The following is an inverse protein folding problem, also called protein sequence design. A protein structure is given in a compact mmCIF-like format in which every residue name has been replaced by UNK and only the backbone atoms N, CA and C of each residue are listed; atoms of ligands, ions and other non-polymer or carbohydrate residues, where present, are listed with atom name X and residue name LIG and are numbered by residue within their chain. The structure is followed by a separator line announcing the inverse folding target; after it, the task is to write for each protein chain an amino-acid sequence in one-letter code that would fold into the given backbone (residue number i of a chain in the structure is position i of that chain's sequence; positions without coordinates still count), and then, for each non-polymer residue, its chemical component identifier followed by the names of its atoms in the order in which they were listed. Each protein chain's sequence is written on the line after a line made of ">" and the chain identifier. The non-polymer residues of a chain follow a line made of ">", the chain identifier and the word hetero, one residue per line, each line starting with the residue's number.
data_IF_589114919609
#
_entry.id   IF_589114919609
#
_cell.length_a   1.000
_cell.length_b   1.000
_cell.length_c   1.000
_cell.angle_alpha   90.00
_cell.angle_beta   90.00
_cell.angle_gamma   90.00
#
_symmetry.space_group_name_H-M   'P 1'
#
loop_
_entity.id
_entity.type
_entity.pdbx_description
1 polymer ?
#
# COMPACT_ATOMS: atom_id res chain seq x y z
N UNK A 1 -5.36 9.23 14.88
CA UNK A 1 -4.34 9.13 13.65
C UNK A 1 -4.42 10.31 12.96
N UNK A 2 -4.95 11.51 13.52
CA UNK A 2 -4.74 12.98 12.62
C UNK A 2 -3.72 13.68 13.35
N UNK A 3 -2.05 13.18 13.39
CA UNK A 3 -1.01 13.02 14.13
C UNK A 3 -0.12 12.48 13.23
N UNK A 4 1.31 13.05 12.97
CA UNK A 4 2.26 12.00 12.08
C UNK A 4 3.16 10.97 12.84
N UNK A 5 2.96 10.72 13.69
CA UNK A 5 3.80 9.75 14.70
C UNK A 5 2.76 8.17 14.44
N UNK A 6 1.61 8.49 13.99
CA UNK A 6 0.66 7.04 13.97
C UNK A 6 0.37 6.76 12.21
N UNK A 7 1.06 7.40 11.37
CA UNK A 7 1.36 7.03 9.87
C UNK A 7 1.68 5.53 10.09
N UNK A 8 3.30 5.33 10.28
CA UNK A 8 3.80 4.12 10.26
C UNK A 8 3.20 3.11 10.78
N UNK A 9 2.92 2.78 12.12
CA UNK A 9 2.04 1.94 12.68
C UNK A 9 0.76 1.60 12.41
N UNK A 10 0.13 2.01 11.67
CA UNK A 10 -0.94 1.57 10.57
C UNK A 10 0.14 0.57 9.59
N UNK A 11 0.99 0.95 9.18
CA UNK A 11 1.85 -0.33 8.46
C UNK A 11 2.77 -1.38 8.44
N UNK A 12 3.00 -1.24 10.33
CA UNK A 12 3.87 -1.90 11.19
C UNK A 12 3.58 -3.41 10.65
N UNK A 13 1.90 -4.01 10.16
CA UNK A 13 1.46 -5.13 10.73
C UNK A 13 2.35 -6.02 9.15
N UNK A 14 3.17 -5.06 8.27
CA UNK A 14 4.19 -5.75 6.89
C UNK A 14 5.03 -6.72 7.87
N UNK A 15 5.81 -6.40 9.17
CA UNK A 15 6.77 -6.50 9.42
C UNK A 15 6.56 -7.70 10.73
N UNK A 16 5.16 -7.92 10.90
CA UNK A 16 4.31 -9.05 11.74
C UNK A 16 3.82 -10.01 11.23
N UNK A 17 3.98 -9.80 9.51
CA UNK A 17 3.52 -10.70 8.62
C UNK A 17 1.64 -10.63 8.30
N UNK A 18 1.33 -9.66 8.96
CA UNK A 18 0.09 -9.55 8.82
C UNK A 18 -0.54 -8.60 7.64
N UNK A 19 0.13 -8.27 6.93
CA UNK A 19 -0.32 -7.14 6.27
C UNK A 19 -1.94 -6.85 5.76
N UNK A 20 -2.86 -8.12 5.68
CA UNK A 20 -4.04 -7.87 5.77
C UNK A 20 -4.98 -6.94 6.62
N UNK A 21 -4.19 -6.57 8.03
CA UNK A 21 -4.48 -5.76 9.39
C UNK A 21 -3.90 -3.95 8.63
N UNK A 22 -3.08 -3.84 8.06
CA UNK A 22 -2.38 -2.58 7.46
C UNK A 22 -3.99 -2.36 6.63
N UNK A 23 -4.27 -3.42 5.41
CA UNK A 23 -4.97 -3.19 4.57
C UNK A 23 -6.49 -3.00 5.22
N UNK A 24 -6.83 -3.40 6.21
CA UNK A 24 -8.01 -3.08 7.09
C UNK A 24 -7.62 -1.61 7.78
N UNK A 25 -6.87 -0.86 8.42
CA UNK A 25 -7.22 0.05 8.71
C UNK A 25 -6.87 1.24 7.49
N UNK A 26 -5.91 0.95 6.70
CA UNK A 26 -5.92 1.91 5.81
C UNK A 26 -7.51 2.14 4.99
N UNK A 27 -8.48 1.43 4.77
CA UNK A 27 -9.82 0.53 4.12
C UNK A 27 -10.98 1.68 5.00
N UNK A 28 -10.33 1.46 6.70
CA UNK A 28 -11.07 2.12 7.27
C UNK A 28 -10.92 3.09 7.64
N UNK A 29 -9.88 3.72 7.55
CA UNK A 29 -9.23 4.93 8.42
C UNK A 29 -8.95 6.29 7.23
N UNK A 30 -8.83 6.02 5.93
CA UNK A 30 -9.24 6.93 5.07
C UNK A 30 -10.30 7.27 4.68
N UNK A 31 -11.43 6.64 4.67
CA UNK A 31 -12.58 6.72 4.00
C UNK A 31 -13.54 7.59 5.22
N UNK A 32 -13.30 7.31 6.88
CA UNK A 32 -13.70 7.66 7.87
C UNK A 32 -13.71 9.05 8.36
N UNK A 33 -12.13 9.68 7.53
CA UNK A 33 -11.59 10.65 8.26
C UNK A 33 -11.28 11.85 7.13
N UNK A 34 -11.40 11.34 5.89
CA UNK A 34 -10.68 12.26 4.50
C UNK A 34 -11.89 12.24 3.83
N UNK A 35 -12.34 13.42 3.88
CA UNK A 35 -13.57 13.95 2.85
C UNK A 35 -13.50 15.44 2.08
N UNK A 36 -14.04 15.98 1.14
CA UNK A 36 -13.51 16.84 0.28
C UNK A 36 -14.75 18.03 0.94
N UNK A 37 -14.88 18.46 1.75
CA UNK A 37 -15.34 19.13 2.99
C UNK A 37 -14.21 20.37 3.55
N UNK A 38 -14.96 21.59 4.03
CA UNK A 38 -13.55 22.34 4.75
C UNK A 38 -13.31 21.75 5.80
N UNK A 39 -13.57 20.68 6.40
CA UNK A 39 -13.45 20.23 7.69
C UNK A 39 -12.46 18.69 7.54
N UNK A 40 -12.31 18.62 6.18
CA UNK A 40 -12.28 17.24 5.52
C UNK A 40 -11.07 16.50 5.49
N UNK A 41 -9.95 16.56 7.09
CA UNK A 41 -8.72 16.56 7.45
C UNK A 41 -8.90 16.18 8.66
N UNK A 42 -8.63 15.40 9.71
CA UNK A 42 -8.73 14.76 10.80
C UNK A 42 -7.57 15.60 11.75
N UNK A 43 -7.02 16.98 11.41
CA UNK A 43 -6.16 17.36 11.97
C UNK A 43 -5.54 18.43 11.58
N UNK A 44 -4.27 19.34 11.44
CA UNK A 44 -3.37 19.84 10.69
C UNK A 44 -2.84 19.11 9.59
N UNK A 45 -3.14 19.72 8.22
CA UNK A 45 -2.04 19.21 7.13
C UNK A 45 -0.63 18.72 7.34
N UNK A 46 0.16 19.54 7.89
CA UNK A 46 1.55 19.56 8.35
C UNK A 46 2.33 19.48 7.71
N UNK A 47 1.32 19.38 5.58
CA UNK A 47 2.37 19.10 4.77
C UNK A 47 2.45 17.70 4.83
N UNK A 48 1.77 17.01 5.69
CA UNK A 48 1.77 15.35 5.53
C UNK A 48 0.50 14.32 5.40
N UNK A 49 -0.10 15.16 5.75
CA UNK A 49 -1.64 14.21 5.83
C UNK A 49 -2.32 14.16 4.29
N UNK A 50 -1.72 15.12 3.28
CA UNK A 50 -1.93 15.00 2.35
C UNK A 50 -1.07 13.83 1.56
N UNK A 51 0.51 14.40 1.78
CA UNK A 51 1.09 12.95 1.41
C UNK A 51 0.64 11.31 2.03
N UNK A 52 0.34 11.56 3.31
CA UNK A 52 0.23 10.37 3.32
C UNK A 52 -1.25 9.45 2.94
N UNK A 53 -1.85 10.60 2.61
CA UNK A 53 -3.33 9.99 1.76
C UNK A 53 -3.08 9.99 0.75
N UNK A 54 -2.19 10.79 -0.38
CA UNK A 54 -1.90 10.51 -1.64
C UNK A 54 -1.37 8.76 -1.71
N UNK A 55 -0.40 8.41 -0.82
CA UNK A 55 0.41 7.11 -0.64
C UNK A 55 -0.47 5.72 -0.51
N UNK A 56 -1.50 6.18 0.75
CA UNK A 56 -2.84 5.33 1.01
C UNK A 56 -3.43 4.79 -0.20
N UNK A 57 -4.14 5.97 -0.93
CA UNK A 57 -4.90 6.26 -2.00
C UNK A 57 -4.29 5.03 -2.96
N UNK A 58 -2.48 5.25 -3.35
CA UNK A 58 -2.06 4.80 -4.66
C UNK A 58 -1.76 3.04 -4.30
N UNK A 59 -2.35 2.42 -3.07
CA UNK A 59 -1.61 1.26 -2.30
C UNK A 59 -0.62 1.13 -2.24
N UNK A 60 0.68 2.09 -1.77
CA UNK A 60 1.36 2.11 -0.83
C UNK A 60 1.69 2.88 0.42
N UNK A 61 3.28 2.56 0.98
CA UNK A 61 3.85 3.25 2.07
C UNK A 61 5.06 3.39 2.15
N UNK A 62 5.85 4.69 1.90
CA UNK A 62 7.18 4.57 2.18
C UNK A 62 7.87 4.59 3.31
N UNK A 63 8.63 3.45 3.31
CA UNK A 63 9.92 3.36 4.56
C UNK A 63 10.60 4.55 4.78
N UNK A 64 10.74 5.41 5.75
CA UNK A 64 11.98 6.56 4.99
C UNK A 64 13.23 6.23 5.57
N UNK A 65 14.03 6.40 4.52
CA UNK A 65 15.91 6.49 4.91
C UNK A 65 15.97 4.29 4.09
N UNK A 66 14.61 3.72 4.02
CA UNK A 66 14.91 2.66 2.95
C UNK A 66 14.24 2.35 1.54
N UNK A 67 14.92 1.73 0.32
CA UNK A 67 13.99 1.62 -0.50
C UNK A 67 13.09 0.36 -0.52
N UNK A 68 11.87 0.73 0.45
CA UNK A 68 11.10 -0.27 0.81
C UNK A 68 9.87 0.41 0.86
N UNK A 69 8.67 0.28 -0.03
CA UNK A 69 7.59 0.33 -0.14
C UNK A 69 6.45 -0.33 0.50
N UNK A 70 5.16 -0.38 1.19
CA UNK A 70 4.82 -1.32 1.60
C UNK A 70 3.43 -1.30 1.05
N UNK A 71 3.27 -2.61 0.77
CA UNK A 71 2.14 -2.45 -0.12
C UNK A 71 0.48 -3.04 0.70
N UNK A 72 -0.27 -1.69 0.18
CA UNK A 72 -1.92 -2.52 0.11
C UNK A 72 -2.51 -2.34 -0.85
N UNK A 73 -3.81 -2.89 -0.72
CA UNK A 73 -4.63 -2.56 -2.03
C UNK A 73 -4.97 -1.21 -2.20
N UNK A 74 -4.81 -0.56 -3.45
CA UNK A 74 -5.04 0.57 -3.75
C UNK A 74 -6.55 1.03 -3.60
N UNK A 75 -6.98 2.26 -2.96
CA UNK A 75 -8.51 2.79 -2.53
C UNK A 75 -8.71 2.75 -4.07
N UNK A 76 -8.70 2.94 -4.96
CA UNK A 76 -8.98 2.89 -6.68
C UNK A 76 -9.17 1.43 -7.00
N UNK A 77 -9.95 1.32 -8.44
CA UNK A 77 -9.64 -0.07 -8.93
C UNK A 77 -8.27 -0.21 -9.30
N UNK A 78 -7.32 1.25 -9.96
CA UNK A 78 -6.57 1.22 -10.64
C UNK A 78 -6.05 2.31 -10.76
N UNK A 79 -4.47 2.25 -10.02
CA UNK A 79 -3.53 3.29 -9.79
C UNK A 79 -2.52 3.53 -11.21
N UNK A 80 -2.20 4.47 -11.95
CA UNK A 80 -0.90 3.96 -12.94
C UNK A 80 -0.37 5.56 -12.98
N UNK A 81 0.82 5.13 -12.42
CA UNK A 81 2.04 6.62 -12.24
C UNK A 81 3.08 5.86 -13.56
N UNK A 82 3.16 7.42 -14.06
CA UNK A 82 4.20 6.91 -15.47
C UNK A 82 5.70 7.17 -15.04
N UNK A 83 6.57 6.53 -15.62
CA UNK A 83 7.88 6.46 -15.26
C UNK A 83 8.74 7.60 -15.29
N UNK A 84 9.82 7.55 -14.89
CA UNK A 84 10.61 8.94 -15.09
C UNK A 84 11.09 9.08 -16.63
N UNK A 85 11.79 8.18 -17.18
CA UNK A 85 11.72 8.42 -18.55
C UNK A 85 10.62 8.66 -19.50
N UNK A 86 8.99 8.43 -19.03
CA UNK A 86 7.98 9.24 -19.63
C UNK A 86 7.24 7.94 -20.76
N UNK A 87 8.25 6.74 -20.41
CA UNK A 87 8.19 5.71 -22.25
C UNK A 87 7.33 4.58 -21.24
N UNK A 88 7.09 4.56 -20.01
CA UNK A 88 6.27 3.40 -19.36
C UNK A 88 5.70 4.19 -17.93
N UNK A 89 4.64 2.47 -17.98
CA UNK A 89 3.51 2.95 -16.83
C UNK A 89 3.93 2.09 -15.50
N UNK A 90 3.75 2.11 -14.22
CA UNK A 90 3.83 1.71 -12.81
C UNK A 90 2.32 1.29 -12.38
N UNK A 91 1.57 0.36 -12.75
CA UNK A 91 0.34 0.22 -12.52
C UNK A 91 0.03 -0.67 -11.36
N UNK A 92 -0.39 -0.16 -10.24
CA UNK A 92 -1.32 -1.05 -9.37
C UNK A 92 -3.14 -1.45 -10.01
N UNK A 93 -3.65 -2.82 -9.76
CA UNK A 93 -4.58 -2.72 -10.46
C UNK A 93 -5.12 -3.93 -9.31
N UNK A 94 -6.57 -3.50 -8.54
CA UNK A 94 -7.46 -4.84 -8.07
C UNK A 94 -8.20 -5.12 -8.83
N UNK A 95 -8.20 -6.60 -8.81
CA UNK A 95 -9.10 -7.73 -9.39
C UNK A 95 -10.18 -7.59 -8.29
N UNK A 96 -11.51 -7.64 -8.20
CA UNK A 96 -12.90 -7.50 -7.50
C UNK A 96 -12.80 -6.69 -6.72
N UNK A 97 -11.95 -5.47 -7.17
CA UNK A 97 -12.71 -4.30 -6.51
C UNK A 97 -13.92 -3.56 -6.43
N UNK A 98 -14.28 -2.73 -5.10
CA UNK A 98 -15.45 -2.60 -4.58
C UNK A 98 -15.19 -1.76 -4.13
N UNK A 99 -16.31 -0.47 -4.25
CA UNK A 99 -16.61 1.00 -3.60
C UNK A 99 -16.76 0.93 -2.24
N UNK A 100 -17.28 0.10 -1.91
CA UNK A 100 -17.32 -0.11 -0.40
C UNK A 100 -16.53 -0.83 0.57
N UNK A 101 -15.69 -1.13 0.06
CA UNK A 101 -14.15 -2.38 0.00
C UNK A 101 -14.53 -3.20 1.05
N UNK A 102 -15.83 -4.38 0.63
CA UNK A 102 -16.04 -5.46 1.10
C UNK A 102 -15.00 -6.35 0.57
N UNK A 103 -14.41 -6.31 -0.18
CA UNK A 103 -13.05 -6.81 -0.83
C UNK A 103 -12.07 -6.09 -0.81
N UNK A 104 -11.28 -5.90 0.77
CA UNK A 104 -10.52 -5.29 1.16
C UNK A 104 -8.90 -6.06 2.04
N UNK A 105 -9.03 -7.63 0.97
CA UNK A 105 -7.43 -7.88 1.57
C UNK A 105 -7.06 -9.11 0.05
N UNK A 106 -6.12 -8.88 0.49
CA UNK A 106 -5.02 -9.15 -0.80
C UNK A 106 -4.96 -10.72 -0.90
N UNK A 107 -5.45 -11.44 -1.54
CA UNK A 107 -5.64 -12.89 -2.00
C UNK A 107 -4.07 -13.27 -2.14
N UNK A 108 -3.72 -12.58 -3.24
CA UNK A 108 -2.50 -12.98 -4.37
C UNK A 108 -2.17 -11.87 -4.87
N UNK A 109 -0.77 -11.62 -5.63
CA UNK A 109 -0.41 -10.86 -6.37
C UNK A 109 0.17 -11.34 -7.54
N UNK A 110 0.07 -10.61 -8.92
CA UNK A 110 1.14 -10.46 -10.33
C UNK A 110 1.78 -9.75 -10.22
N UNK A 111 3.18 -9.65 -10.32
CA UNK A 111 3.81 -9.08 -10.91
C UNK A 111 4.24 -9.09 -12.43
N UNK A 112 3.69 -8.33 -13.46
CA UNK A 112 4.05 -8.69 -14.59
C UNK A 112 3.41 -10.21 -15.26
N UNK A 113 2.13 -10.58 -14.87
CA UNK A 113 1.55 -12.13 -14.81
C UNK A 113 2.27 -13.09 -14.33
N UNK A 114 3.40 -13.13 -13.09
CA UNK A 114 4.44 -13.55 -12.57
C UNK A 114 3.84 -13.88 -10.91
N UNK A 115 3.80 -14.77 -10.38
CA UNK A 115 3.22 -14.90 -8.70
C UNK A 115 4.20 -13.65 -8.05
N UNK A 116 3.78 -12.68 -7.07
CA UNK A 116 4.60 -12.12 -6.67
C UNK A 116 4.02 -12.07 -5.05
N UNK A 117 4.95 -12.96 -4.11
CA UNK A 117 4.85 -12.74 -2.75
C UNK A 117 5.15 -11.95 -1.44
N UNK A 118 5.85 -11.58 -1.84
CA UNK A 118 6.61 -10.10 -1.25
C UNK A 118 5.25 -8.72 -0.78
N UNK A 119 5.07 -8.61 0.43
CA UNK A 119 4.57 -7.76 0.84
C UNK A 119 4.93 -6.18 0.95
N UNK A 120 5.87 -5.91 -0.23
CA UNK A 120 6.21 -4.59 -0.28
C UNK A 120 7.13 -4.63 -1.74
N UNK A 121 7.63 -3.85 -2.26
CA UNK A 121 8.02 -3.34 -3.36
C UNK A 121 9.32 -2.41 -3.07
N UNK A 122 10.07 -2.32 -4.13
CA UNK A 122 11.29 -0.85 -4.19
C UNK A 122 10.95 -0.02 -5.24
N UNK A 123 11.69 1.05 -5.18
CA UNK A 123 11.27 1.95 -5.84
C UNK A 123 11.28 1.85 -7.79
N UNK A 124 12.53 0.74 -7.86
CA UNK A 124 12.73 0.06 -9.31
C UNK A 124 11.25 0.03 -10.15
N UNK A 125 10.57 -0.67 -9.62
CA UNK A 125 9.06 -0.66 -9.85
C UNK A 125 8.47 0.19 -10.77
N UNK A 126 8.67 1.09 -10.15
CA UNK A 126 8.28 2.70 -10.48
C UNK A 126 9.24 3.45 -11.83
N UNK A 127 10.40 3.24 -11.48
CA UNK A 127 11.39 3.53 -12.47
C UNK A 127 11.52 2.33 -13.61
N UNK A 128 11.41 1.12 -14.05
CA UNK A 128 11.18 0.60 -14.64
C UNK A 128 9.57 0.00 -15.78
N UNK A 129 9.42 0.34 -14.67
CA UNK A 129 7.46 0.16 -15.37
C UNK A 129 6.54 -0.74 -14.81
N UNK A 130 5.88 -1.47 -14.65
CA UNK A 130 4.92 -2.92 -15.02
C UNK A 130 3.78 -2.73 -14.11
N UNK A 131 3.44 -3.89 -13.83
CA UNK A 131 2.16 -3.98 -13.49
C UNK A 131 2.21 -4.87 -12.01
N UNK A 132 1.54 -4.17 -10.79
CA UNK A 132 0.69 -5.39 -9.78
C UNK A 132 -0.69 -5.63 -9.79
N UNK A 133 -0.71 -6.64 -10.07
CA UNK A 133 -2.63 -6.81 -9.77
C UNK A 133 -2.56 -7.69 -8.88
N UNK A 134 -3.34 -7.20 -7.95
CA UNK A 134 -3.95 -7.31 -6.60
C UNK A 134 -5.46 -8.02 -7.16
N UNK A 135 -5.50 -9.72 -6.54
CA UNK A 135 -6.55 -10.17 -6.21
C UNK A 135 -6.95 -9.89 -5.08
N UNK A 136 -8.69 -9.30 -5.13
CA UNK A 136 -9.23 -8.92 -3.61
C UNK A 136 -9.75 -10.42 -3.19
N UNK A 137 -9.93 -9.92 -1.97
CA UNK A 137 -11.40 -10.64 -1.34
C UNK A 137 -11.38 -10.50 0.25
N UNK A 138 -13.01 -10.55 0.71
CA UNK A 138 -13.43 -10.61 1.75
C UNK A 138 -12.32 -10.82 3.51
N UNK A 139 -11.95 -11.78 3.35
CA UNK A 139 -10.77 -12.58 4.37
C UNK A 139 -9.51 -12.25 4.15
N UNK A 140 -8.55 -11.75 6.19
CA UNK A 140 -7.49 -11.87 5.42
C UNK A 140 -6.82 -13.21 5.18
N UNK A 141 -6.10 -13.52 4.22
CA UNK A 141 -5.61 -14.05 3.06
C UNK A 141 -3.94 -14.59 3.76
N UNK A 142 -3.48 -15.54 3.65
CA UNK A 142 -1.92 -16.33 3.51
C UNK A 142 -0.88 -15.52 2.83
N UNK A 143 -1.29 -14.46 1.97
CA UNK A 143 -0.32 -13.85 1.08
C UNK A 143 0.30 -12.76 2.03
N UNK A 144 1.80 -12.92 1.38
CA UNK A 144 3.23 -11.97 2.36
C UNK A 144 3.13 -11.81 3.72
N UNK A 145 2.71 -13.30 4.20
CA UNK A 145 2.69 -13.63 5.86
C UNK A 145 3.81 -14.30 5.90
N UNK A 146 4.57 -14.99 4.73
CA UNK A 146 5.67 -16.13 5.22
C UNK A 146 7.25 -14.79 5.78
N UNK A 147 7.98 -15.56 6.38
CA UNK A 147 9.33 -14.66 6.95
C UNK A 147 9.92 -13.93 5.42
N UNK A 148 10.21 -15.27 4.42
CA UNK A 148 10.83 -14.65 3.17
C UNK A 148 10.06 -13.63 2.14
N UNK A 149 8.76 -13.39 2.56
CA UNK A 149 7.74 -11.97 1.88
C UNK A 149 7.96 -11.26 2.73
N UNK A 150 8.56 -10.56 4.08
CA UNK A 150 8.48 -9.33 4.75
C UNK A 150 9.39 -8.72 4.53
N UNK A 151 9.17 -7.59 4.65
CA UNK A 151 10.32 -5.70 4.61
C UNK A 151 11.71 -6.47 5.06
N UNK A 152 12.53 -6.21 4.45
CA UNK A 152 13.89 -6.24 5.34
C UNK A 152 13.88 -5.26 6.51
N UNK A 153 14.85 -5.59 7.67
CA UNK A 153 15.15 -5.25 8.80
C UNK A 153 16.92 -5.10 9.27
N UNK A 154 17.18 -4.16 10.10
CA UNK A 154 18.36 -4.24 10.71
C UNK A 154 18.77 -5.79 11.18
N UNK A 155 18.03 -6.36 12.19
CA UNK A 155 18.25 -7.48 12.75
C UNK A 155 17.97 -8.85 11.97
N UNK A 156 17.53 -8.82 10.22
CA UNK A 156 17.56 -9.65 9.61
C UNK A 156 18.61 -9.61 8.55
N UNK A 157 19.57 -8.90 8.78
CA UNK A 157 20.79 -8.47 7.91
C UNK A 157 20.68 -8.05 6.18
N UNK A 158 19.39 -7.59 6.05
CA UNK A 158 19.29 -6.44 5.24
C UNK A 158 19.18 -5.58 5.39
N UNK A 159 19.24 -4.83 4.43
CA UNK A 159 19.65 -2.72 4.21
C UNK A 159 19.38 -2.28 3.05
#
# INVERSE_FOLDING_TARGET
>A
MGNEPNFLPTFQFHYAGRPGRSAYWVHQYIPSLFNSTLAGIPGNDDCAMGAFSAFAFMGFFPVAGQDVLLLTPPLFREVSIRTIDGHGWATLRNVNFDPEYKDKYIQSVRLNGKPYTKNWITHDFFASGGMLEFVLGPEESSWGTRKEDLPPSLSTGMF
#
